data_IF_134763135081
#
_entry.id   IF_134763135081
#
_cell.length_a   1.000
_cell.length_b   1.000
_cell.length_c   1.000
_cell.angle_alpha   90.00
_cell.angle_beta   90.00
_cell.angle_gamma   90.00
#
_symmetry.space_group_name_H-M   'P 1'
#
loop_
_entity.id
_entity.type
_entity.pdbx_description
1 polymer ?
#
# COMPACT_ATOMS: atom_id res chain seq x y z
N UNK A 1 11.57 -50.12 0.30
CA UNK A 1 9.90 -49.99 0.04
C UNK A 1 9.80 -48.79 0.91
N UNK A 2 9.93 -47.71 0.54
CA UNK A 2 10.09 -46.21 1.48
C UNK A 2 8.67 -45.85 1.64
N UNK A 3 8.06 -45.31 2.96
CA UNK A 3 6.78 -45.18 2.94
C UNK A 3 7.30 -43.39 3.09
N UNK A 4 6.54 -42.87 2.17
CA UNK A 4 6.32 -41.29 1.98
C UNK A 4 5.61 -40.63 2.88
N UNK A 5 6.21 -40.06 4.45
CA UNK A 5 6.25 -39.29 5.56
C UNK A 5 5.30 -38.19 4.35
N UNK A 6 4.22 -38.27 4.18
CA UNK A 6 3.31 -37.32 4.01
C UNK A 6 3.12 -35.99 4.84
N UNK A 7 4.18 -35.06 5.11
CA UNK A 7 3.67 -34.26 6.13
C UNK A 7 2.11 -33.19 6.21
N UNK A 8 2.15 -32.96 6.93
CA UNK A 8 0.88 -31.87 6.77
C UNK A 8 0.90 -30.78 5.98
N UNK A 9 0.23 -30.13 4.71
CA UNK A 9 0.30 -29.26 4.09
C UNK A 9 0.25 -28.42 5.27
N UNK A 10 1.16 -27.45 5.76
CA UNK A 10 1.36 -26.73 6.09
C UNK A 10 0.22 -25.66 5.89
N UNK A 11 -0.24 -24.79 6.92
CA UNK A 11 -1.39 -23.92 7.03
C UNK A 11 -0.44 -22.75 6.64
N UNK A 12 -0.55 -22.42 5.56
CA UNK A 12 -0.10 -20.85 5.01
C UNK A 12 -0.82 -20.14 5.80
N UNK A 13 -0.27 -19.67 6.91
CA UNK A 13 -0.79 -18.62 7.56
C UNK A 13 -0.63 -17.00 6.94
N UNK A 14 -2.30 -16.90 6.21
CA UNK A 14 -2.16 -15.64 5.72
C UNK A 14 -1.58 -14.56 6.71
N UNK A 15 -0.20 -14.52 6.07
CA UNK A 15 0.85 -13.55 6.54
C UNK A 15 0.35 -11.51 6.57
N UNK A 16 -0.20 -11.36 7.56
CA UNK A 16 -0.20 -9.70 7.81
C UNK A 16 0.90 -9.22 7.70
N UNK A 17 0.99 -7.96 6.60
CA UNK A 17 2.14 -7.69 6.68
C UNK A 17 2.51 -6.00 7.02
N UNK A 18 3.49 -5.47 7.13
CA UNK A 18 3.71 -4.38 7.59
C UNK A 18 2.86 -3.46 6.21
N UNK A 19 2.83 -2.02 6.78
CA UNK A 19 1.80 -1.07 5.73
C UNK A 19 3.22 -0.67 4.80
N UNK A 20 4.91 -1.23 5.39
CA UNK A 20 5.60 -0.56 3.99
C UNK A 20 5.96 -1.59 3.41
N UNK A 21 5.88 -2.90 3.88
CA UNK A 21 6.08 -3.96 2.95
C UNK A 21 5.17 -4.24 2.28
N UNK A 22 4.19 -4.74 2.66
CA UNK A 22 2.76 -4.63 1.89
C UNK A 22 2.76 -3.46 0.47
N UNK A 23 3.08 -2.54 0.78
CA UNK A 23 3.20 -1.15 -0.31
C UNK A 23 3.95 -1.90 -1.50
N UNK A 24 5.37 -2.13 -0.49
CA UNK A 24 6.53 -2.64 -1.69
C UNK A 24 6.15 -3.75 -2.66
N UNK A 25 5.43 -4.88 -1.48
CA UNK A 25 4.53 -5.77 -2.85
C UNK A 25 4.12 -5.50 -4.06
N UNK A 26 3.18 -4.62 -3.26
CA UNK A 26 1.96 -4.29 -4.20
C UNK A 26 2.54 -3.50 -5.40
N UNK A 27 3.93 -2.47 -5.25
CA UNK A 27 4.52 -1.69 -6.44
C UNK A 27 5.08 -2.59 -7.07
N UNK A 28 5.99 -3.46 -6.82
CA UNK A 28 6.48 -4.38 -7.12
C UNK A 28 6.02 -5.62 -8.16
N UNK A 29 4.43 -5.97 -7.82
CA UNK A 29 3.61 -7.30 -8.65
C UNK A 29 4.09 -8.16 -7.93
N UNK A 30 4.51 -8.29 -6.82
CA UNK A 30 4.70 -9.42 -6.18
C UNK A 30 3.66 -9.72 -5.00
N UNK A 31 2.26 -9.21 -5.02
CA UNK A 31 1.34 -9.32 -4.07
C UNK A 31 0.09 -10.79 -4.30
N UNK A 32 0.03 -11.44 -4.04
CA UNK A 32 -0.30 -12.46 -3.86
C UNK A 32 -2.54 -11.72 -4.18
N UNK A 33 -3.36 -12.33 -4.50
CA UNK A 33 -4.76 -11.76 -4.46
C UNK A 33 -5.13 -11.99 -3.36
N UNK A 34 -4.90 -12.46 -2.41
CA UNK A 34 -5.08 -12.80 -0.62
C UNK A 34 -4.40 -11.71 0.29
N UNK A 35 -3.58 -10.85 -0.14
CA UNK A 35 -2.33 -9.94 0.47
C UNK A 35 -3.50 -9.04 1.76
N UNK A 36 -2.74 -9.23 2.94
CA UNK A 36 -3.27 -8.58 3.97
C UNK A 36 -2.31 -8.06 4.25
N UNK A 37 -2.49 -6.47 4.80
CA UNK A 37 -1.63 -5.08 5.51
C UNK A 37 -2.30 -4.90 6.64
N UNK A 38 -1.62 -4.86 7.55
CA UNK A 38 -1.93 -4.35 8.84
C UNK A 38 -1.63 -2.57 8.50
N UNK A 39 -3.01 -1.80 8.69
CA UNK A 39 -3.12 -0.29 9.01
C UNK A 39 -2.13 0.34 10.21
N UNK A 40 -2.67 -0.47 11.00
CA UNK A 40 -2.30 -0.23 12.64
C UNK A 40 -3.43 -0.20 13.16
N UNK A 41 -3.75 -0.20 14.86
CA UNK A 41 -4.64 0.02 15.49
C UNK A 41 -5.42 -1.10 14.84
N UNK A 42 -5.19 -2.31 14.90
CA UNK A 42 -6.45 -3.59 14.89
C UNK A 42 -6.93 -3.39 13.62
N UNK A 43 -6.58 -2.52 12.50
CA UNK A 43 -7.08 -2.24 11.24
C UNK A 43 -6.25 -3.20 9.82
N UNK A 44 -7.18 -3.95 10.10
CA UNK A 44 -6.28 -5.18 8.34
C UNK A 44 -6.41 -4.40 7.44
N UNK A 45 -6.16 -4.23 5.99
CA UNK A 45 -6.92 -4.34 5.17
C UNK A 45 -6.48 -5.23 4.09
N UNK A 46 -7.03 -6.00 3.56
CA UNK A 46 -7.08 -7.29 2.49
C UNK A 46 -7.41 -6.88 1.20
N UNK A 47 -7.52 -7.91 -0.29
CA UNK A 47 -8.32 -8.16 -0.99
C UNK A 47 -8.88 -9.33 -1.28
N UNK A 48 -9.57 -10.16 -2.13
CA UNK A 48 -9.74 -11.55 -2.55
C UNK A 48 -9.99 -11.03 -4.16
N UNK A 49 -9.33 -10.19 -4.80
CA UNK A 49 -9.08 -10.95 -6.07
C UNK A 49 -8.01 -9.29 -6.82
N UNK A 50 -7.61 -10.09 -8.00
CA UNK A 50 -6.27 -9.26 -8.71
C UNK A 50 -6.79 -7.57 -8.75
N UNK A 51 -7.94 -7.51 -9.41
CA UNK A 51 -9.28 -6.34 -9.85
C UNK A 51 -8.72 -5.08 -8.61
N UNK A 52 -8.65 -5.90 -7.12
CA UNK A 52 -8.70 -4.93 -6.04
C UNK A 52 -7.22 -4.39 -5.98
N UNK A 53 -6.10 -4.96 -5.90
CA UNK A 53 -4.57 -4.58 -5.52
C UNK A 53 -4.66 -3.10 -5.79
N UNK A 54 -4.94 -2.16 -7.08
CA UNK A 54 -4.64 -0.97 -7.26
C UNK A 54 -5.33 -0.23 -6.32
N UNK A 55 -6.23 -0.42 -6.04
CA UNK A 55 -7.50 -0.03 -4.57
C UNK A 55 -6.78 -0.09 -3.20
N UNK A 56 -6.49 -1.26 -3.32
CA UNK A 56 -5.72 -1.13 -1.99
C UNK A 56 -4.44 -1.14 -1.82
N UNK A 57 -3.61 -1.01 -2.96
CA UNK A 57 -2.05 -0.02 -3.12
C UNK A 57 -2.46 1.35 -2.80
N UNK A 58 -3.60 1.82 -3.53
CA UNK A 58 -3.83 3.53 -3.22
C UNK A 58 -3.96 3.57 -1.53
N UNK A 59 -5.21 2.91 -1.50
CA UNK A 59 -5.38 3.07 0.16
C UNK A 59 -3.67 2.69 1.19
N UNK A 60 -3.39 2.26 1.42
CA UNK A 60 -2.49 1.98 1.83
C UNK A 60 -1.19 3.06 1.23
N UNK A 61 -0.61 3.75 0.24
CA UNK A 61 0.23 4.71 -0.01
C UNK A 61 -0.68 6.05 0.73
N UNK A 62 -2.00 6.27 0.83
CA UNK A 62 -2.57 7.41 0.93
C UNK A 62 -2.61 7.57 2.81
N UNK A 63 -2.74 6.03 3.07
CA UNK A 63 -2.26 6.20 5.17
C UNK A 63 -1.01 6.31 5.21
N UNK A 64 -0.02 5.58 4.39
CA UNK A 64 1.55 5.67 4.81
C UNK A 64 2.13 7.90 4.66
N UNK A 65 1.20 8.15 3.69
CA UNK A 65 1.13 9.61 3.40
C UNK A 65 0.58 10.56 4.64
N UNK A 66 -0.48 10.77 5.32
CA UNK A 66 -1.06 10.79 6.73
C UNK A 66 -0.22 10.84 7.57
N UNK A 67 0.20 9.23 7.57
CA UNK A 67 1.19 8.75 8.87
C UNK A 67 2.59 10.12 8.70
N UNK A 68 3.08 10.20 7.65
CA UNK A 68 4.15 11.03 7.74
C UNK A 68 3.75 12.66 7.71
N UNK A 69 2.59 12.72 7.55
CA UNK A 69 2.17 14.33 7.59
C UNK A 69 2.08 14.57 9.00
N UNK A 70 1.16 13.06 9.62
CA UNK A 70 0.48 13.23 11.49
C UNK A 70 2.63 13.50 12.28
N UNK A 71 2.95 12.58 11.34
CA UNK A 71 4.63 12.76 12.71
C UNK A 71 5.89 13.94 12.09
N UNK A 72 5.35 14.83 11.28
CA UNK A 72 6.22 16.33 10.89
C UNK A 72 7.35 15.78 10.29
N UNK A 73 7.28 14.12 9.47
CA UNK A 73 8.25 13.59 8.64
C UNK A 73 8.55 14.24 7.24
N UNK A 74 9.33 14.74 6.98
CA UNK A 74 9.37 14.87 5.22
C UNK A 74 9.13 13.93 4.25
N UNK A 75 7.53 14.28 3.26
CA UNK A 75 7.66 12.99 2.31
C UNK A 75 8.04 13.40 1.03
N UNK A 76 9.04 12.12 1.07
CA UNK A 76 9.68 12.25 -0.58
C UNK A 76 8.17 11.70 -1.64
N UNK A 77 8.59 12.61 -2.65
CA UNK A 77 7.83 12.76 -4.08
C UNK A 77 7.80 11.44 -4.23
N UNK A 78 7.08 10.12 -4.42
CA UNK A 78 7.20 9.40 -5.35
C UNK A 78 7.45 9.37 -6.76
N UNK A 79 8.58 8.64 -7.50
CA UNK A 79 9.26 8.90 -8.33
C UNK A 79 8.49 8.50 -10.06
N UNK A 80 7.43 8.52 -9.89
CA UNK A 80 5.99 8.69 -10.82
C UNK A 80 5.37 9.85 -11.41
N UNK A 81 5.34 10.75 -9.89
CA UNK A 81 4.91 12.24 -9.97
C UNK A 81 5.90 13.44 -10.37
N UNK A 82 7.10 12.59 -11.52
CA UNK A 82 7.73 13.24 -11.94
C UNK A 82 7.40 14.43 -13.22
N UNK A 83 7.23 15.37 -13.77
CA UNK A 83 6.78 16.46 -13.69
C UNK A 83 6.46 16.66 -15.53
N UNK A 84 6.23 15.40 -15.70
CA UNK A 84 6.57 15.07 -17.56
C UNK A 84 5.05 14.31 -18.02
N UNK A 85 4.89 13.80 -16.52
CA UNK A 85 3.44 12.95 -17.14
C UNK A 85 2.49 13.24 -15.59
N UNK A 86 1.56 13.86 -15.04
CA UNK A 86 0.90 14.17 -14.27
C UNK A 86 -0.45 14.71 -14.91
N UNK A 87 -1.03 14.16 -15.08
CA UNK A 87 -3.01 14.44 -15.16
C UNK A 87 -3.56 14.56 -13.59
N UNK A 88 -2.79 15.78 -13.12
CA UNK A 88 -3.42 15.66 -11.64
C UNK A 88 -4.86 16.11 -11.64
N UNK A 89 -5.39 15.51 -11.08
CA UNK A 89 -6.99 15.25 -10.73
C UNK A 89 -7.66 17.29 -10.19
N UNK A 90 -8.48 17.75 -11.00
CA UNK A 90 -8.65 19.17 -10.32
C UNK A 90 -9.29 19.21 -8.91
N UNK A 91 -9.72 18.65 -8.02
CA UNK A 91 -9.68 18.00 -7.00
C UNK A 91 -8.39 18.71 -6.26
N UNK A 92 -7.51 17.36 -6.91
CA UNK A 92 -6.35 17.64 -6.26
C UNK A 92 -5.53 18.69 -6.06
N UNK A 93 -5.97 19.33 -7.44
CA UNK A 93 -5.14 20.88 -7.63
C UNK A 93 -5.95 21.78 -6.41
N UNK A 94 -7.15 22.05 -6.30
CA UNK A 94 -7.35 22.91 -5.77
C UNK A 94 -7.10 22.65 -3.99
N UNK A 95 -6.67 21.66 -3.31
CA UNK A 95 -6.79 20.99 -2.05
C UNK A 95 -5.03 21.51 -1.67
N UNK A 96 -4.21 21.52 -3.09
CA UNK A 96 -2.59 22.13 -2.51
C UNK A 96 -2.55 23.39 -3.09
N UNK A 97 -3.50 23.96 -3.71
CA UNK A 97 -3.61 25.24 -4.12
C UNK A 97 -3.99 25.95 -2.48
N UNK A 98 -4.92 25.65 -1.34
CA UNK A 98 -5.37 26.17 -0.49
C UNK A 98 -4.10 25.53 0.49
N UNK A 99 -3.42 24.83 0.62
CA UNK A 99 -2.01 24.50 1.51
C UNK A 99 -0.99 25.63 1.44
N UNK A 100 -1.13 26.07 0.37
CA UNK A 100 0.19 27.26 -0.06
C UNK A 100 0.39 28.22 0.87
N UNK A 101 1.21 28.78 1.60
CA UNK A 101 1.71 29.50 2.39
C UNK A 101 1.15 30.79 1.20
N UNK A 102 0.39 31.67 2.05
CA UNK A 102 0.07 32.83 1.32
C UNK A 102 1.90 33.87 1.44
N UNK A 103 1.77 34.30 0.57
CA UNK A 103 3.58 35.26 0.45
C UNK A 103 3.96 36.16 1.36
#
# INVERSE_FOLDING_TARGET
MGNANSGPAGDMQDEILPLDEGISRLETGTADADIQIDFGEGVVASVSGDDELDGLLQRARGLRLIKMMAELKPVERPAHMRKDKTALHPAVEEILDALRPAD
#
